data_IF_197322109697
#
_entry.id   IF_197322109697
#
_cell.length_a   1.000
_cell.length_b   1.000
_cell.length_c   1.000
_cell.angle_alpha   90.00
_cell.angle_beta   90.00
_cell.angle_gamma   90.00
#
_symmetry.space_group_name_H-M   'P 1'
#
loop_
_entity.id
_entity.type
_entity.pdbx_description
1 polymer ?
#
# COMPACT_ATOMS: atom_id res chain seq x y z
N UNK A 1 -22.93 -4.41 6.13
CA UNK A 1 -23.73 -4.38 7.48
C UNK A 1 -24.34 -2.82 7.12
N UNK A 2 -25.76 -2.83 7.22
CA UNK A 2 -26.58 -1.32 7.26
C UNK A 2 -26.39 -0.58 8.44
N UNK A 3 -26.28 0.34 8.67
CA UNK A 3 -26.24 1.39 9.72
C UNK A 3 -27.35 2.58 9.23
N UNK A 4 -28.10 2.03 10.05
CA UNK A 4 -29.30 3.37 10.32
C UNK A 4 -29.17 4.42 11.31
N UNK A 5 -30.62 5.33 11.15
CA UNK A 5 -30.11 6.12 11.94
C UNK A 5 -29.58 7.46 12.59
N UNK A 6 -28.77 7.90 10.95
CA UNK A 6 -28.03 8.76 10.75
C UNK A 6 -29.13 10.17 10.85
N UNK A 7 -28.28 10.91 10.84
CA UNK A 7 -29.19 12.69 11.12
C UNK A 7 -29.46 12.62 9.35
N UNK A 8 -30.86 13.33 9.02
CA UNK A 8 -31.35 13.66 8.20
C UNK A 8 -31.85 11.91 7.14
N UNK A 9 -31.81 11.01 8.27
CA UNK A 9 -32.65 10.28 7.70
C UNK A 9 -31.51 9.79 6.77
N UNK A 10 -30.27 9.77 6.77
CA UNK A 10 -29.22 8.99 6.30
C UNK A 10 -29.02 7.12 6.27
N UNK A 11 -28.54 6.35 5.59
CA UNK A 11 -28.27 5.50 6.12
C UNK A 11 -26.69 4.85 5.71
N UNK A 12 -25.47 4.39 6.19
CA UNK A 12 -24.81 3.82 5.98
C UNK A 12 -24.34 2.92 5.70
N UNK A 13 -23.24 1.95 4.52
CA UNK A 13 -23.39 0.70 4.46
C UNK A 13 -21.43 0.32 4.77
N UNK A 14 -21.77 -0.57 5.54
CA UNK A 14 -20.23 -0.84 5.71
C UNK A 14 -19.95 -2.25 5.45
N UNK A 15 -19.47 -2.45 4.18
CA UNK A 15 -18.57 -3.51 3.77
C UNK A 15 -17.68 -4.15 3.99
N UNK A 16 -17.45 -5.18 4.47
CA UNK A 16 -15.92 -5.93 5.09
C UNK A 16 -15.66 -6.81 3.96
N UNK A 17 -14.45 -7.17 3.53
CA UNK A 17 -13.97 -8.10 2.51
C UNK A 17 -13.06 -8.47 2.64
N UNK A 18 -11.97 -10.03 2.50
CA UNK A 18 -11.51 -10.37 2.59
C UNK A 18 -10.22 -9.98 1.53
N UNK A 19 -8.68 -9.71 2.02
CA UNK A 19 -7.96 -8.65 0.71
C UNK A 19 -7.54 -9.95 -0.48
N UNK A 20 -8.18 -11.21 -0.17
CA UNK A 20 -7.93 -12.27 -1.03
C UNK A 20 -8.94 -11.98 -1.99
N UNK A 21 -9.84 -11.40 -1.95
CA UNK A 21 -11.15 -11.67 -2.75
C UNK A 21 -10.99 -10.13 -3.52
N UNK A 22 -10.21 -9.22 -2.88
CA UNK A 22 -11.30 -7.61 -3.53
C UNK A 22 -9.53 -6.68 -3.25
N UNK A 23 -9.05 -6.30 -3.84
CA UNK A 23 -7.94 -5.17 -3.84
C UNK A 23 -8.36 -3.72 -3.60
N UNK A 24 -7.43 -2.80 -3.65
CA UNK A 24 -8.20 -1.77 -3.65
C UNK A 24 -8.84 -1.07 -4.78
N UNK A 25 -8.32 -1.27 -6.09
CA UNK A 25 -9.00 -1.03 -7.14
C UNK A 25 -10.50 -1.87 -7.79
N UNK A 26 -10.28 -3.38 -7.55
CA UNK A 26 -11.64 -4.03 -7.46
C UNK A 26 -12.76 -3.98 -6.42
N UNK A 27 -12.32 -2.66 -5.60
CA UNK A 27 -13.18 -2.40 -4.47
C UNK A 27 -14.14 -1.47 -5.36
N UNK A 28 -13.20 -0.60 -5.89
CA UNK A 28 -13.94 0.90 -6.34
C UNK A 28 -14.94 0.09 -7.63
N UNK A 29 -14.13 -0.76 -8.66
CA UNK A 29 -14.82 -1.44 -9.70
C UNK A 29 -16.12 -2.39 -9.05
N UNK A 30 -15.92 -3.06 -7.66
CA UNK A 30 -17.62 -3.26 -6.89
C UNK A 30 -18.32 -2.05 -7.16
N UNK A 31 -18.12 -1.61 -6.19
CA UNK A 31 -18.83 -0.41 -5.45
C UNK A 31 -19.70 0.64 -6.85
N UNK A 32 -18.92 0.56 -7.96
CA UNK A 32 -19.25 0.82 -9.38
C UNK A 32 -20.51 -0.42 -9.85
N UNK A 33 -20.34 -1.48 -9.47
CA UNK A 33 -21.20 -3.01 -9.89
C UNK A 33 -22.53 -2.62 -8.75
N UNK A 34 -22.30 -2.79 -7.65
CA UNK A 34 -23.21 -2.05 -6.52
C UNK A 34 -24.16 -0.83 -6.35
N UNK A 35 -23.32 -0.11 -7.08
CA UNK A 35 -24.11 1.68 -6.61
C UNK A 35 -23.99 2.79 -7.76
N UNK A 36 -25.08 3.26 -8.27
CA UNK A 36 -25.75 3.86 -9.12
C UNK A 36 -25.27 5.13 -8.77
N UNK A 37 -24.71 5.76 -9.92
CA UNK A 37 -23.93 7.74 -9.69
C UNK A 37 -25.73 8.37 -9.52
N UNK A 38 -26.89 7.53 -9.82
CA UNK A 38 -27.84 8.06 -9.86
C UNK A 38 -28.72 7.75 -9.08
N UNK A 39 -30.02 8.25 -8.48
CA UNK A 39 -30.95 8.05 -7.66
C UNK A 39 -31.94 7.07 -8.33
N UNK A 40 -31.86 7.82 -9.81
CA UNK A 40 -32.81 6.55 -10.36
C UNK A 40 -31.96 5.64 -11.45
N UNK A 41 -32.04 4.41 -10.86
CA UNK A 41 -31.04 3.38 -11.86
C UNK A 41 -31.61 2.96 -13.07
N UNK A 42 -30.35 2.52 -14.09
CA UNK A 42 -30.49 2.12 -15.28
C UNK A 42 -30.28 0.72 -15.14
N UNK A 43 -31.24 -0.06 -14.95
CA UNK A 43 -31.66 -1.38 -14.87
C UNK A 43 -31.02 -2.42 -15.75
N UNK A 44 -29.75 -2.64 -16.17
CA UNK A 44 -28.87 -3.28 -17.29
C UNK A 44 -29.70 -4.50 -17.25
N UNK A 45 -29.60 -5.17 -18.96
CA UNK A 45 -30.68 -6.76 -19.05
C UNK A 45 -29.56 -7.39 -18.12
N UNK A 46 -30.80 -8.33 -17.40
CA UNK A 46 -30.12 -9.65 -16.94
C UNK A 46 -29.04 -10.13 -17.53
N UNK A 47 -28.08 -10.83 -17.21
CA UNK A 47 -27.06 -10.95 -17.70
C UNK A 47 -27.28 -12.65 -18.72
N UNK A 48 -27.56 -13.09 -19.95
CA UNK A 48 -27.68 -13.47 -21.03
C UNK A 48 -27.68 -15.12 -20.46
N UNK A 49 -26.97 -15.60 -19.51
CA UNK A 49 -26.33 -16.81 -18.99
C UNK A 49 -26.54 -17.01 -17.38
N UNK A 50 -27.19 -17.53 -16.78
CA UNK A 50 -27.15 -17.86 -15.49
C UNK A 50 -25.59 -18.47 -15.03
N UNK A 51 -25.54 -17.39 -14.00
CA UNK A 51 -24.03 -17.82 -13.27
C UNK A 51 -24.10 -19.34 -12.71
N UNK A 52 -23.20 -20.06 -13.24
CA UNK A 52 -23.01 -21.60 -12.58
C UNK A 52 -21.53 -21.46 -11.91
N UNK A 53 -22.05 -21.81 -10.35
CA UNK A 53 -19.92 -21.89 -9.20
C UNK A 53 -19.52 -22.76 -10.13
N UNK A 54 -18.49 -22.95 -10.15
CA UNK A 54 -17.69 -23.72 -10.24
C UNK A 54 -17.77 -24.97 -9.19
N UNK A 55 -17.43 -26.49 -9.50
CA UNK A 55 -17.64 -27.33 -8.61
C UNK A 55 -16.45 -27.36 -7.29
N UNK A 56 -17.00 -27.18 -6.14
CA UNK A 56 -15.81 -27.24 -5.03
C UNK A 56 -15.18 -28.47 -4.94
N UNK A 57 -13.65 -28.03 -4.78
CA UNK A 57 -12.93 -29.47 -4.82
C UNK A 57 -13.20 -29.66 -3.74
N UNK A 58 -13.08 -31.76 -4.19
CA UNK A 58 -12.84 -32.71 -3.14
C UNK A 58 -11.37 -32.63 -2.03
N UNK A 59 -11.85 -33.31 -0.84
CA UNK A 59 -10.64 -33.21 0.04
C UNK A 59 -9.36 -33.88 -0.76
N UNK A 60 -9.38 -34.75 -1.67
CA UNK A 60 -8.40 -35.48 -2.67
C UNK A 60 -7.54 -34.19 -3.04
N UNK A 61 -8.83 -33.61 -3.82
CA UNK A 61 -8.10 -32.98 -5.33
C UNK A 61 -7.18 -31.93 -4.19
N UNK A 62 -8.14 -31.07 -3.36
CA UNK A 62 -7.10 -30.25 -2.40
C UNK A 62 -6.03 -30.81 -1.86
N UNK A 63 -5.82 -31.93 -1.33
CA UNK A 63 -4.75 -32.01 -0.93
C UNK A 63 -3.46 -32.93 -2.13
N UNK A 64 -4.14 -33.48 -3.21
CA UNK A 64 -3.26 -33.50 -4.56
C UNK A 64 -2.62 -32.00 -4.94
N UNK A 65 -3.04 -31.11 -5.22
CA UNK A 65 -2.67 -30.02 -5.34
C UNK A 65 -2.20 -29.42 -4.10
N UNK A 66 -2.06 -29.41 -2.82
CA UNK A 66 -1.03 -29.28 -1.95
C UNK A 66 0.07 -29.82 -1.94
N UNK A 67 0.51 -31.06 -2.21
CA UNK A 67 1.24 -31.90 -2.43
C UNK A 67 2.30 -31.74 -3.88
N UNK A 68 1.29 -30.73 -4.64
CA UNK A 68 2.07 -30.41 -5.96
C UNK A 68 2.75 -29.35 -5.86
N UNK A 69 1.59 -28.19 -5.13
CA UNK A 69 2.34 -27.36 -4.72
C UNK A 69 3.81 -27.29 -3.73
N UNK A 70 3.93 -27.98 -2.82
CA UNK A 70 4.88 -28.56 -2.06
C UNK A 70 6.59 -28.83 -3.16
N UNK A 71 6.13 -30.11 -4.42
CA UNK A 71 7.37 -29.62 -4.97
C UNK A 71 8.15 -28.44 -5.67
N UNK A 72 6.87 -27.88 -5.75
CA UNK A 72 7.56 -26.41 -6.93
C UNK A 72 7.97 -25.40 -5.61
N UNK A 73 7.77 -25.92 -4.24
CA UNK A 73 8.38 -24.82 -3.22
C UNK A 73 10.17 -24.35 -3.40
N UNK A 74 10.95 -25.67 -3.64
CA UNK A 74 12.36 -25.17 -3.42
C UNK A 74 12.82 -24.76 -4.75
N UNK A 75 12.22 -24.72 -5.73
CA UNK A 75 12.79 -23.85 -7.13
C UNK A 75 12.19 -22.29 -6.89
N UNK A 76 10.86 -22.07 -6.74
CA UNK A 76 10.47 -20.88 -6.20
C UNK A 76 11.35 -20.10 -4.92
N UNK A 77 11.43 -20.85 -3.42
CA UNK A 77 12.81 -20.39 -2.96
C UNK A 77 14.09 -19.96 -3.38
N UNK A 78 14.54 -20.73 -4.54
CA UNK A 78 15.97 -20.56 -4.87
C UNK A 78 15.68 -19.61 -5.80
N UNK A 79 14.58 -18.75 -6.68
CA UNK A 79 14.67 -18.02 -7.41
C UNK A 79 14.32 -16.48 -6.56
N UNK A 80 13.09 -16.72 -5.82
CA UNK A 80 12.93 -15.69 -4.50
C UNK A 80 14.54 -15.47 -4.34
N UNK A 81 15.68 -16.20 -4.03
CA UNK A 81 16.56 -16.23 -3.02
C UNK A 81 17.50 -15.22 -4.40
N UNK A 82 17.65 -15.99 -5.05
CA UNK A 82 18.25 -15.45 -6.65
C UNK A 82 18.14 -13.95 -6.75
N UNK A 83 16.90 -13.54 -7.07
CA UNK A 83 16.49 -12.52 -7.36
C UNK A 83 16.84 -11.22 -6.24
N UNK A 84 16.77 -11.64 -5.03
CA UNK A 84 16.99 -11.00 -3.75
C UNK A 84 18.62 -10.30 -3.72
N UNK A 85 19.20 -11.28 -3.95
CA UNK A 85 21.03 -10.82 -4.60
C UNK A 85 20.84 -10.27 -5.53
N UNK A 86 20.17 -10.01 -6.70
CA UNK A 86 20.73 -9.08 -7.82
C UNK A 86 19.74 -8.11 -7.64
N UNK A 87 18.72 -7.83 -6.78
CA UNK A 87 18.36 -6.31 -6.27
C UNK A 87 19.08 -6.00 -5.58
N UNK A 88 19.85 -6.81 -4.61
CA UNK A 88 20.68 -5.87 -3.52
C UNK A 88 22.20 -5.84 -4.21
N UNK A 89 22.19 -6.27 -4.83
CA UNK A 89 23.46 -5.67 -6.35
C UNK A 89 23.21 -4.77 -6.97
N UNK A 90 22.46 -4.60 -7.47
CA UNK A 90 21.84 -3.20 -8.19
C UNK A 90 21.97 -2.52 -7.49
N UNK A 91 21.62 -2.23 -6.23
CA UNK A 91 20.99 -1.04 -5.15
C UNK A 91 22.75 -0.79 -4.73
N UNK A 92 23.58 -1.34 -4.71
CA UNK A 92 24.75 -1.52 -3.92
C UNK A 92 25.52 -0.62 -5.34
N UNK A 93 25.41 -1.07 -6.30
CA UNK A 93 25.93 -0.56 -7.77
C UNK A 93 25.52 0.82 -7.56
N UNK A 94 24.29 0.84 -8.29
CA UNK A 94 23.58 2.30 -7.76
C UNK A 94 23.63 3.45 -6.93
N UNK A 95 24.16 3.06 -5.63
CA UNK A 95 24.01 3.54 -4.33
C UNK A 95 25.77 4.09 -4.41
N UNK A 96 26.64 3.52 -5.58
CA UNK A 96 27.91 4.13 -5.47
C UNK A 96 27.96 5.00 -7.02
N UNK A 97 27.15 5.79 -7.59
CA UNK A 97 27.08 6.34 -8.84
C UNK A 97 26.88 8.16 -7.82
N UNK A 98 27.37 8.86 -8.11
CA UNK A 98 27.50 10.61 -7.51
C UNK A 98 26.21 11.25 -7.20
N UNK A 99 25.20 11.43 -8.10
CA UNK A 99 24.46 12.53 -8.41
C UNK A 99 22.87 11.37 -8.23
N UNK A 100 22.41 10.87 -7.76
CA UNK A 100 21.36 10.03 -7.15
C UNK A 100 21.25 9.81 -6.12
N UNK A 101 20.46 11.31 -5.06
CA UNK A 101 19.99 10.65 -3.82
C UNK A 101 18.98 8.90 -3.55
N UNK A 102 19.92 8.45 -2.68
CA UNK A 102 19.07 7.21 -2.40
C UNK A 102 17.92 6.87 -1.97
N UNK A 103 17.04 5.82 -2.28
CA UNK A 103 15.51 6.13 -1.59
C UNK A 103 15.68 5.69 -0.66
N UNK A 104 15.10 6.08 1.02
CA UNK A 104 15.24 5.95 2.18
C UNK A 104 15.61 4.31 2.27
N UNK A 105 16.79 3.97 2.75
CA UNK A 105 16.92 2.31 3.10
C UNK A 105 15.98 1.62 3.79
N UNK A 106 16.30 0.41 3.41
CA UNK A 106 15.18 -0.51 4.30
C UNK A 106 15.64 -0.27 5.93
N UNK A 107 14.48 -0.19 6.48
CA UNK A 107 14.40 0.45 7.85
C UNK A 107 15.26 1.48 8.28
N UNK A 108 15.42 2.27 7.41
CA UNK A 108 15.80 3.67 7.68
C UNK A 108 15.29 4.69 8.89
N UNK A 109 13.54 4.13 8.15
CA UNK A 109 12.13 4.64 9.32
C UNK A 109 12.51 4.51 10.70
N UNK A 110 12.38 6.14 10.97
CA UNK A 110 12.45 6.43 12.80
C UNK A 110 11.45 5.70 13.06
N UNK A 111 12.10 4.94 14.76
CA UNK A 111 10.65 4.67 15.75
C UNK A 111 9.73 6.04 16.03
N UNK A 112 8.58 5.32 16.49
CA UNK A 112 7.96 6.14 16.78
C UNK A 112 6.88 5.60 17.49
N UNK A 113 6.02 6.15 18.33
CA UNK A 113 4.50 5.67 19.22
C UNK A 113 3.66 4.51 17.82
N UNK A 114 3.59 5.30 16.79
CA UNK A 114 2.23 4.76 16.16
C UNK A 114 2.89 3.67 15.70
N UNK A 115 4.25 3.27 15.49
CA UNK A 115 4.70 1.96 15.24
C UNK A 115 5.27 0.40 16.34
N UNK A 116 3.81 0.93 17.12
CA UNK A 116 3.62 -0.21 17.88
C UNK A 116 3.09 -1.41 17.87
N UNK A 117 3.42 -2.47 18.32
CA UNK A 117 2.33 -3.88 18.61
C UNK A 117 1.12 -3.38 18.32
N UNK A 118 0.62 -3.88 17.35
CA UNK A 118 -1.21 -3.98 16.58
C UNK A 118 -1.78 -4.06 18.08
N UNK A 119 -3.16 -3.47 18.24
CA UNK A 119 -3.81 -3.88 19.32
C UNK A 119 -5.36 -4.20 18.31
N UNK A 120 -5.84 -4.86 19.36
CA UNK A 120 -7.56 -5.03 18.59
C UNK A 120 -8.15 -3.65 18.33
N UNK A 121 -7.76 -2.72 18.81
CA UNK A 121 -8.59 -1.10 18.33
C UNK A 121 -8.15 -0.61 17.64
N UNK A 122 -9.18 0.25 17.42
CA UNK A 122 -9.00 1.04 15.78
C UNK A 122 -9.75 1.87 15.93
N UNK A 123 -9.02 3.10 15.31
CA UNK A 123 -9.70 4.39 16.13
C UNK A 123 -9.64 5.15 13.95
N UNK A 124 -10.63 5.80 14.09
CA UNK A 124 -11.04 6.16 12.36
C UNK A 124 -11.22 8.09 12.61
N UNK A 125 -10.55 8.89 11.90
CA UNK A 125 -10.90 10.06 11.65
C UNK A 125 -11.10 10.74 10.43
N UNK A 126 -11.91 11.40 9.83
CA UNK A 126 -11.79 12.00 8.46
C UNK A 126 -11.64 13.86 8.41
N UNK A 127 -11.50 14.13 7.24
CA UNK A 127 -11.90 15.64 7.20
C UNK A 127 -12.12 15.58 5.89
N UNK A 128 -12.62 16.87 5.38
CA UNK A 128 -12.96 17.10 4.14
C UNK A 128 -12.09 18.86 3.67
N UNK A 129 -11.12 18.64 2.44
CA UNK A 129 -10.31 19.61 1.83
C UNK A 129 -10.94 19.85 -0.11
N UNK A 130 -11.35 21.30 0.04
CA UNK A 130 -11.47 21.48 -1.44
C UNK A 130 -10.66 20.70 -2.23
N UNK A 131 -10.92 19.86 -3.58
CA UNK A 131 -10.25 19.68 -4.47
C UNK A 131 -9.42 20.72 -5.09
N UNK A 132 -10.02 21.93 -5.60
CA UNK A 132 -9.52 22.90 -5.84
C UNK A 132 -8.17 23.55 -5.44
N UNK A 133 -8.48 23.36 -3.94
CA UNK A 133 -7.54 23.83 -3.38
C UNK A 133 -6.30 23.40 -3.46
N UNK A 134 -6.00 22.02 -3.64
CA UNK A 134 -5.00 21.13 -3.61
C UNK A 134 -4.38 21.63 -5.21
N UNK A 135 -5.69 21.36 -6.23
CA UNK A 135 -5.40 21.73 -7.49
C UNK A 135 -3.96 23.19 -7.63
N UNK A 136 -4.94 24.13 -7.12
CA UNK A 136 -4.40 25.30 -6.98
C UNK A 136 -2.99 25.68 -6.43
N UNK A 137 -2.69 24.96 -5.34
CA UNK A 137 -1.50 24.64 -4.65
C UNK A 137 -0.41 24.03 -5.45
N UNK A 138 -0.95 22.76 -6.32
CA UNK A 138 -0.02 21.48 -7.27
C UNK A 138 -0.18 22.80 -8.39
N UNK A 139 -0.94 23.13 -9.21
CA UNK A 139 -0.26 24.20 -9.82
C UNK A 139 0.46 25.29 -9.70
N UNK A 140 0.41 26.19 -8.67
CA UNK A 140 1.45 27.21 -8.44
C UNK A 140 2.47 26.55 -8.02
N UNK A 141 2.84 25.48 -7.15
CA UNK A 141 4.29 24.81 -6.84
C UNK A 141 4.64 23.82 -7.86
N UNK A 142 4.23 23.16 -8.59
CA UNK A 142 4.27 22.43 -9.47
C UNK A 142 4.08 20.71 -8.59
N UNK A 143 4.34 19.68 -9.46
CA UNK A 143 4.21 18.40 -9.06
C UNK A 143 3.07 17.95 -9.13
N UNK A 144 2.62 17.23 -8.74
CA UNK A 144 1.35 15.77 -9.03
C UNK A 144 0.29 16.34 -7.73
N UNK A 145 -1.25 16.07 -7.95
CA UNK A 145 -2.05 16.08 -6.60
C UNK A 145 -1.54 15.49 -5.17
N UNK A 146 -1.09 14.13 -5.22
CA UNK A 146 -0.72 13.49 -4.56
C UNK A 146 0.25 14.05 -3.55
N UNK A 147 1.36 14.77 -4.59
CA UNK A 147 2.61 14.92 -3.46
C UNK A 147 1.93 16.24 -2.45
N UNK A 148 0.91 16.79 -3.31
CA UNK A 148 0.56 17.96 -1.97
C UNK A 148 -0.24 17.32 -0.77
N UNK A 149 -1.00 16.35 -1.54
CA UNK A 149 -1.40 15.27 -0.52
C UNK A 149 -0.56 14.24 0.74
N UNK A 150 0.37 14.17 0.14
CA UNK A 150 1.71 13.98 0.54
C UNK A 150 2.33 14.84 1.65
N UNK A 151 2.34 16.21 1.17
CA UNK A 151 2.73 16.86 1.77
C UNK A 151 2.03 17.68 3.10
N UNK A 152 0.73 17.29 2.71
CA UNK A 152 -0.27 17.67 3.64
C UNK A 152 0.02 16.90 4.71
N UNK A 153 -0.21 15.29 4.74
CA UNK A 153 -0.20 14.48 5.41
C UNK A 153 1.16 14.81 6.38
N UNK A 154 2.26 15.30 5.62
CA UNK A 154 3.55 15.01 6.48
C UNK A 154 3.71 16.29 7.59
N UNK A 155 3.01 17.28 6.69
CA UNK A 155 2.55 18.78 8.04
C UNK A 155 1.71 18.81 9.06
N UNK A 156 0.51 17.31 9.09
CA UNK A 156 -0.23 16.84 10.21
C UNK A 156 0.37 16.14 10.90
N UNK A 157 1.16 14.94 10.47
CA UNK A 157 2.46 14.04 11.35
C UNK A 157 3.06 15.02 12.28
N UNK A 158 3.54 16.67 11.45
CA UNK A 158 4.42 16.63 12.24
C UNK A 158 3.82 17.38 13.63
N UNK A 159 3.02 18.51 13.34
CA UNK A 159 1.90 18.45 14.17
C UNK A 159 1.78 17.81 15.68
N UNK A 160 1.25 16.70 15.03
CA UNK A 160 0.68 15.22 15.38
C UNK A 160 1.84 15.14 16.47
N UNK A 161 2.86 14.59 16.35
CA UNK A 161 4.23 14.43 17.08
C UNK A 161 4.49 15.57 17.92
N UNK A 162 4.46 16.46 17.22
CA UNK A 162 4.92 18.15 18.23
C UNK A 162 4.28 18.05 19.68
N UNK A 163 2.45 17.76 18.96
CA UNK A 163 1.39 17.98 20.57
C UNK A 163 1.68 16.35 21.34
N UNK A 164 2.43 15.35 20.94
CA UNK A 164 2.68 14.76 21.89
C UNK A 164 3.96 14.82 22.37
N UNK A 165 4.75 15.98 22.36
CA UNK A 165 5.36 15.87 23.10
C UNK A 165 7.34 15.13 22.57
N UNK A 166 7.38 14.20 21.37
CA UNK A 166 7.50 13.01 20.68
C UNK A 166 8.45 13.56 19.55
N UNK A 167 9.87 13.54 20.24
CA UNK A 167 10.89 13.91 19.18
C UNK A 167 10.54 12.91 18.01
N UNK A 168 11.19 13.17 16.57
CA UNK A 168 11.21 12.72 15.62
C UNK A 168 13.17 12.63 15.42
N UNK A 169 13.46 11.44 15.44
CA UNK A 169 15.49 11.57 15.39
C UNK A 169 15.64 11.52 13.90
N UNK A 170 14.72 11.22 12.84
CA UNK A 170 14.88 10.92 11.24
C UNK A 170 13.35 11.54 10.42
N UNK A 171 13.46 11.89 9.80
CA UNK A 171 11.89 12.30 8.49
C UNK A 171 11.41 10.39 8.63
N UNK A 172 9.95 11.12 8.99
CA UNK A 172 8.93 10.02 8.56
C UNK A 172 9.19 9.52 7.13
N UNK A 173 8.66 7.94 6.84
CA UNK A 173 8.64 7.36 5.82
C UNK A 173 7.59 7.17 5.60
N UNK A 174 7.04 7.07 4.31
CA UNK A 174 5.38 6.70 3.89
C UNK A 174 5.64 5.19 3.02
N UNK A 175 4.48 4.75 3.05
CA UNK A 175 4.31 3.44 2.00
C UNK A 175 3.60 3.96 1.13
N UNK A 176 3.74 4.36 -0.58
CA UNK A 176 2.64 4.94 -1.52
C UNK A 176 2.51 4.11 -2.56
N UNK A 177 1.15 3.41 -2.32
CA UNK A 177 0.59 2.53 -3.48
C UNK A 177 0.61 3.19 -5.04
N UNK A 178 1.52 2.42 -5.81
CA UNK A 178 1.55 2.95 -7.26
C UNK A 178 0.86 1.96 -7.92
N UNK A 179 0.17 3.15 -8.87
CA UNK A 179 -0.88 2.01 -10.19
C UNK A 179 -0.15 2.37 -11.49
N UNK A 180 0.57 0.63 -11.25
CA UNK A 180 1.46 0.46 -12.85
C UNK A 180 0.52 -0.44 -13.71
N UNK A 181 -0.57 0.47 -13.68
CA UNK A 181 -1.06 -0.25 -15.41
C UNK A 181 -0.78 0.44 -16.51
N UNK A 182 0.14 -0.09 -17.39
CA UNK A 182 0.21 0.61 -18.61
C UNK A 182 -0.85 -0.28 -19.82
N UNK A 183 -0.64 0.92 -20.63
CA UNK A 183 -2.08 0.64 -21.39
C UNK A 183 -2.58 -0.02 -22.11
N UNK A 184 -1.43 -1.03 -22.43
CA UNK A 184 -1.33 -2.19 -22.96
C UNK A 184 -1.85 -3.67 -22.30
N UNK A 185 -2.30 -3.23 -20.31
CA UNK A 185 -2.49 -4.28 -19.67
C UNK A 185 -3.73 -3.53 -19.39
N UNK A 186 -5.13 -3.06 -19.66
CA UNK A 186 -5.78 -2.57 -19.43
C UNK A 186 -6.91 -3.71 -20.14
N UNK A 187 -7.41 -4.29 -18.78
CA UNK A 187 -8.41 -6.18 -18.53
C UNK A 187 -7.72 -6.98 -18.59
N UNK A 188 -6.81 -6.70 -18.22
CA UNK A 188 -5.83 -8.11 -17.32
C UNK A 188 -6.49 -8.29 -16.00
N UNK A 189 -6.81 -9.39 -15.38
CA UNK A 189 -7.13 -9.67 -14.27
C UNK A 189 -5.92 -9.74 -13.18
N UNK A 190 -5.80 -9.51 -12.01
CA UNK A 190 -4.06 -9.51 -11.51
C UNK A 190 -3.67 -8.23 -10.50
N UNK A 191 -3.49 -8.44 -9.11
CA UNK A 191 -3.01 -7.28 -8.24
C UNK A 191 -1.45 -7.22 -8.64
N UNK A 192 -1.41 -5.95 -9.62
CA UNK A 192 -0.40 -5.81 -9.78
C UNK A 192 0.21 -4.24 -9.44
N UNK A 193 -0.39 -4.35 -7.83
CA UNK A 193 0.30 -2.80 -7.03
C UNK A 193 1.66 -2.63 -6.51
N UNK A 194 2.38 -1.77 -7.27
CA UNK A 194 3.51 -1.42 -7.25
C UNK A 194 3.87 -0.60 -5.67
N UNK A 195 4.43 -0.87 -4.77
CA UNK A 195 4.42 0.08 -3.37
C UNK A 195 6.08 0.93 -3.33
N UNK A 196 6.03 2.46 -3.56
CA UNK A 196 7.31 3.12 -3.40
C UNK A 196 6.91 3.29 -1.36
N UNK A 197 8.85 3.75 -1.40
CA UNK A 197 9.01 3.98 0.14
C UNK A 197 9.31 5.41 -0.16
N UNK A 198 8.91 7.09 0.67
CA UNK A 198 8.51 7.82 0.31
C UNK A 198 9.17 8.67 1.34
N UNK A 199 10.48 9.81 1.59
CA UNK A 199 10.42 10.59 2.82
C UNK A 199 9.35 11.39 2.59
N UNK A 200 8.75 11.41 3.50
CA UNK A 200 7.85 12.58 4.16
C UNK A 200 8.65 14.00 4.71
N UNK A 201 9.76 14.05 4.54
CA UNK A 201 10.74 15.24 5.00
C UNK A 201 10.17 16.19 6.10
N UNK A 202 9.91 15.69 7.28
CA UNK A 202 9.22 15.91 8.75
C UNK A 202 9.91 16.84 9.06
N UNK A 203 11.28 16.61 8.99
CA UNK A 203 12.33 17.51 9.75
C UNK A 203 12.32 19.09 8.62
N UNK A 204 11.54 18.95 7.88
CA UNK A 204 11.38 20.22 7.20
C UNK A 204 10.17 21.02 7.46
N UNK A 205 10.44 22.57 8.08
CA UNK A 205 9.04 23.07 9.06
C UNK A 205 8.71 23.82 7.54
N UNK A 206 9.36 24.83 6.58
CA UNK A 206 8.53 25.31 5.70
C UNK A 206 7.67 24.05 4.90
N UNK A 207 6.31 24.75 4.63
CA UNK A 207 5.70 23.77 3.98
C UNK A 207 5.68 24.11 2.34
N UNK A 208 6.36 24.76 1.58
CA UNK A 208 6.79 24.64 0.48
C UNK A 208 7.84 24.21 0.20
N UNK A 209 8.92 24.41 0.95
CA UNK A 209 10.02 23.04 0.56
C UNK A 209 10.08 21.77 0.96
N UNK A 210 9.01 21.70 1.89
CA UNK A 210 8.45 20.42 2.30
C UNK A 210 7.87 19.05 1.23
N UNK A 211 7.16 20.40 0.48
CA UNK A 211 6.16 20.24 -0.87
C UNK A 211 7.47 19.83 -1.86
N UNK A 212 8.77 20.94 -1.95
CA UNK A 212 9.49 20.73 -3.53
C UNK A 212 10.40 18.96 -2.90
N UNK A 213 10.49 18.79 -1.83
CA UNK A 213 11.66 18.14 -1.45
C UNK A 213 10.80 16.80 -1.64
N UNK A 214 9.67 16.73 -1.14
CA UNK A 214 8.42 15.69 -1.60
C UNK A 214 8.65 14.96 -2.92
N UNK A 215 8.60 16.12 -3.74
CA UNK A 215 7.93 15.79 -5.61
C UNK A 215 9.44 15.56 -6.02
N UNK A 216 10.27 16.24 -5.48
CA UNK A 216 12.12 15.63 -6.09
C UNK A 216 11.67 13.91 -5.49
N UNK A 217 11.65 13.41 -4.68
CA UNK A 217 11.22 12.36 -3.60
C UNK A 217 10.68 11.63 -4.45
N UNK A 218 9.26 11.60 -4.87
CA UNK A 218 8.57 11.05 -5.46
C UNK A 218 8.72 10.84 -6.94
N UNK A 219 9.25 11.80 -7.55
CA UNK A 219 9.93 11.79 -9.11
C UNK A 219 10.77 10.09 -9.32
N UNK A 220 11.89 10.33 -8.63
CA UNK A 220 12.91 9.29 -8.40
C UNK A 220 12.57 8.39 -7.93
N UNK A 221 11.59 8.22 -6.64
CA UNK A 221 11.50 6.77 -6.31
C UNK A 221 10.27 6.34 -7.67
N UNK A 222 9.91 6.84 -8.22
CA UNK A 222 8.91 6.20 -9.72
C UNK A 222 10.25 5.76 -10.39
N UNK A 223 11.07 6.57 -10.79
CA UNK A 223 12.22 5.95 -11.58
C UNK A 223 12.54 4.98 -11.47
N UNK A 224 13.25 4.96 -10.20
CA UNK A 224 13.16 3.60 -9.48
C UNK A 224 12.50 2.49 -9.46
N UNK A 225 11.37 2.73 -8.90
CA UNK A 225 10.72 1.41 -8.90
C UNK A 225 10.40 0.95 -10.45
N UNK A 226 10.16 1.42 -11.42
CA UNK A 226 10.16 0.73 -12.91
C UNK A 226 11.46 0.10 -13.34
N UNK A 227 12.91 0.33 -12.23
CA UNK A 227 14.14 0.01 -13.00
C UNK A 227 14.25 -1.00 -11.68
N UNK A 228 14.60 -1.32 -10.73
CA UNK A 228 14.43 -1.58 -9.20
C UNK A 228 13.60 -3.12 -9.21
N UNK A 229 12.48 -3.50 -9.55
CA UNK A 229 11.98 -4.46 -9.57
C UNK A 229 11.61 -5.11 -8.23
N UNK A 230 11.53 -4.60 -7.08
CA UNK A 230 11.60 -4.21 -5.47
C UNK A 230 10.19 -5.04 -5.56
N UNK A 231 9.26 -4.65 -6.03
CA UNK A 231 7.48 -4.86 -5.32
C UNK A 231 7.71 -6.38 -6.04
N UNK A 232 8.07 -6.84 -7.32
CA UNK A 232 8.14 -8.29 -7.89
C UNK A 232 8.87 -9.34 -6.63
N UNK A 233 10.22 -8.52 -6.29
CA UNK A 233 10.59 -9.47 -5.08
C UNK A 233 9.82 -9.99 -3.76
N UNK A 234 9.17 -8.90 -3.46
CA UNK A 234 8.59 -9.11 -2.16
C UNK A 234 6.79 -9.80 -2.46
N UNK A 235 7.00 -9.87 -4.04
CA UNK A 235 5.60 -11.04 -4.74
C UNK A 235 6.27 -12.13 -4.73
N UNK A 236 7.57 -12.76 -4.93
CA UNK A 236 8.23 -13.87 -5.18
C UNK A 236 8.03 -14.38 -3.45
N UNK A 237 8.23 -13.51 -2.32
CA UNK A 237 8.48 -13.59 -1.52
C UNK A 237 7.39 -13.98 -1.04
N UNK A 238 6.14 -13.98 -0.61
CA UNK A 238 4.53 -13.97 -0.71
C UNK A 238 4.18 -15.04 -1.34
N UNK A 239 4.69 -15.38 -2.66
CA UNK A 239 4.92 -16.88 -3.30
C UNK A 239 4.90 -17.78 -2.71
N UNK A 240 6.69 -17.48 -2.13
CA UNK A 240 7.13 -18.66 -1.93
C UNK A 240 6.66 -18.82 -0.16
N UNK A 241 6.44 -17.88 0.38
CA UNK A 241 6.16 -18.40 1.68
C UNK A 241 4.47 -18.80 1.97
N UNK A 242 4.97 -20.23 1.81
CA UNK A 242 3.72 -21.04 2.42
C UNK A 242 2.41 -20.28 3.49
N UNK A 243 1.74 -20.15 3.19
CA UNK A 243 0.24 -19.18 3.91
C UNK A 243 0.20 -19.73 5.45
N UNK A 244 0.84 -21.12 5.64
CA UNK A 244 1.02 -21.62 7.04
C UNK A 244 2.16 -20.71 7.71
N UNK A 245 2.84 -21.13 7.17
CA UNK A 245 4.54 -20.70 7.77
C UNK A 245 4.75 -18.98 7.43
N UNK A 246 4.16 -18.45 6.41
CA UNK A 246 3.91 -17.05 7.08
C UNK A 246 3.00 -16.69 8.29
N UNK A 247 1.52 -17.14 8.29
CA UNK A 247 0.74 -17.10 9.44
C UNK A 247 1.18 -17.40 10.66
N UNK A 248 2.05 -18.47 10.48
CA UNK A 248 2.57 -18.47 12.57
C UNK A 248 3.89 -18.05 12.68
N UNK A 249 4.99 -17.61 11.41
CA UNK A 249 5.88 -16.71 11.87
C UNK A 249 5.44 -14.88 12.07
N UNK A 250 4.19 -14.30 11.33
CA UNK A 250 3.29 -13.22 11.93
C UNK A 250 3.22 -13.57 12.87
N UNK A 251 2.46 -14.71 13.53
CA UNK A 251 1.64 -14.62 14.76
C UNK A 251 2.52 -14.87 16.08
N UNK A 252 3.97 -15.38 15.33
CA UNK A 252 5.24 -15.39 16.27
C UNK A 252 5.29 -14.20 16.60
N UNK A 253 5.69 -13.16 15.43
CA UNK A 253 6.28 -12.13 15.49
C UNK A 253 4.99 -11.23 16.52
N UNK A 254 4.08 -10.95 16.21
CA UNK A 254 3.58 -10.26 17.03
C UNK A 254 3.09 -10.42 18.56
N UNK A 255 2.89 -12.10 18.99
CA UNK A 255 3.43 -12.53 20.09
C UNK A 255 4.45 -12.27 21.07
N UNK A 256 5.55 -11.86 20.25
CA UNK A 256 6.76 -11.46 20.71
C UNK A 256 6.82 -9.94 20.83
N UNK A 257 5.99 -9.46 20.40
CA UNK A 257 6.35 -7.82 20.30
C UNK A 257 7.08 -7.33 19.30
N UNK A 258 8.13 -8.28 18.51
CA UNK A 258 9.23 -7.93 17.47
C UNK A 258 9.20 -6.59 16.75
N UNK A 259 7.84 -6.27 16.72
CA UNK A 259 7.75 -4.54 15.88
C UNK A 259 8.68 -3.92 16.88
N UNK A 260 8.05 -4.00 18.30
CA UNK A 260 8.82 -2.51 19.04
C UNK A 260 10.15 -2.60 19.40
N UNK A 261 11.06 -3.77 18.92
CA UNK A 261 12.51 -4.03 18.83
C UNK A 261 12.98 -3.81 17.65
N UNK A 262 12.70 -3.36 16.64
CA UNK A 262 13.28 -2.84 15.54
C UNK A 262 13.04 -1.52 14.63
N UNK A 263 13.87 -0.75 14.00
CA UNK A 263 13.21 0.07 12.94
C UNK A 263 11.93 -0.60 12.42
N UNK A 264 11.05 0.80 11.68
CA UNK A 264 10.29 -0.05 10.62
C UNK A 264 10.82 -0.22 9.67
N UNK A 265 10.13 -0.84 8.41
CA UNK A 265 10.62 -0.45 7.21
C UNK A 265 9.89 1.13 6.60
N UNK A 266 9.10 1.08 6.86
CA UNK A 266 7.88 2.73 7.00
C UNK A 266 7.30 2.61 8.21
N UNK A 267 6.65 4.58 8.18
CA UNK A 267 5.78 4.44 9.25
C UNK A 267 4.62 4.50 9.41
N UNK A 268 3.67 4.54 8.14
CA UNK A 268 2.63 4.59 7.46
C UNK A 268 2.57 4.42 6.17
N UNK A 269 1.36 3.89 6.07
CA UNK A 269 1.06 3.95 4.54
C UNK A 269 -0.22 5.19 4.25
N UNK A 270 0.53 5.94 2.94
CA UNK A 270 -0.22 7.21 2.79
C UNK A 270 -0.67 6.83 1.19
N UNK A 271 -2.21 6.72 1.28
CA UNK A 271 -2.97 5.86 -0.37
C UNK A 271 -3.61 7.10 -0.96
N UNK A 272 -3.79 7.24 -1.93
CA UNK A 272 -5.07 8.47 -2.87
C UNK A 272 -5.60 7.24 -4.08
N UNK A 273 -7.10 6.97 -3.23
CA UNK A 273 -7.53 5.62 -4.39
C UNK A 273 -9.07 6.68 -4.08
#
# INVERSE_FOLDING_TARGET
YAIEGLENGMVAIVTKTHHSAVDGVSGAELAQILLDLSATPTMGEPPEKEWKPERLPTDIELMAGAMLELTAQPARALKAIRRTAEVALTLRRRNREPDVAPPPGLFAAPRTSINTSITPHRRFAYTQIPLEDVKAIKNAFGGTVNDVVLALCAGALRRYFDNLDEYLSDPLVAMVPLSVRTEAQKGAMGNKVSQMLVSLHTDIDDPVERLHAITEGTGHAKDQEGAIGVNSMLEDWVEFAAPAVAARAARLYARTKMADRHKPLFNLTISNV
#
